data_IF_494524040139
#
_entry.id   IF_494524040139
#
_cell.length_a   1.000
_cell.length_b   1.000
_cell.length_c   1.000
_cell.angle_alpha   90.00
_cell.angle_beta   90.00
_cell.angle_gamma   90.00
#
_symmetry.space_group_name_H-M   'P 1'
#
loop_
_entity.id
_entity.type
_entity.pdbx_description
1 polymer ?
#
# COMPACT_ATOMS: atom_id res chain seq x y z
N UNK A 1 -16.80 38.36 16.14
CA UNK A 1 -15.36 37.95 15.68
C UNK A 1 -14.94 36.82 15.48
N UNK A 2 -14.66 36.59 14.32
CA UNK A 2 -14.30 35.08 13.69
C UNK A 2 -12.98 34.85 14.39
N UNK A 3 -12.70 33.82 15.00
CA UNK A 3 -11.67 33.11 14.18
C UNK A 3 -10.08 33.08 14.44
N UNK A 4 -9.49 32.04 14.49
CA UNK A 4 -9.31 30.41 14.30
C UNK A 4 -8.47 29.66 15.40
N UNK A 5 -9.11 28.72 15.46
CA UNK A 5 -7.94 27.68 16.40
C UNK A 5 -7.20 26.52 15.21
N UNK A 6 -6.09 26.25 15.38
CA UNK A 6 -5.40 25.99 14.06
C UNK A 6 -5.93 24.39 14.37
N UNK A 7 -6.45 23.78 13.08
CA UNK A 7 -6.69 22.60 12.94
C UNK A 7 -5.75 21.92 12.53
N UNK A 8 -5.20 20.80 13.40
CA UNK A 8 -4.03 20.11 13.34
C UNK A 8 -4.91 18.67 12.21
N UNK A 9 -4.46 18.84 11.04
CA UNK A 9 -4.78 17.62 10.29
C UNK A 9 -3.15 17.16 10.38
N UNK A 10 -3.02 15.81 10.94
CA UNK A 10 -2.25 14.66 11.42
C UNK A 10 -1.91 14.17 10.40
N UNK A 11 -1.65 14.47 9.07
CA UNK A 11 -1.49 13.34 7.57
C UNK A 11 -1.21 12.65 8.09
N UNK A 12 -1.24 10.92 8.60
CA UNK A 12 0.16 9.86 8.30
C UNK A 12 0.79 9.76 7.08
N UNK A 13 1.86 10.30 7.28
CA UNK A 13 2.89 10.34 7.13
C UNK A 13 3.46 9.09 6.69
N UNK A 14 3.66 8.10 5.29
CA UNK A 14 3.80 6.92 4.92
C UNK A 14 5.70 7.46 4.76
N UNK A 15 6.50 7.33 5.48
CA UNK A 15 7.42 7.19 5.35
C UNK A 15 8.86 5.59 5.42
N UNK A 16 9.61 5.90 4.33
CA UNK A 16 10.90 4.52 4.53
C UNK A 16 10.78 3.73 5.77
N UNK A 17 10.53 2.63 5.53
CA UNK A 17 11.03 1.57 6.56
C UNK A 17 11.89 1.34 5.87
N UNK A 18 13.28 0.77 6.96
CA UNK A 18 14.50 0.23 6.44
C UNK A 18 14.18 -1.02 5.75
N UNK A 19 14.26 -1.00 4.22
CA UNK A 19 14.65 -2.61 3.17
C UNK A 19 15.97 -3.62 3.90
N UNK A 20 15.78 -4.86 4.49
CA UNK A 20 16.87 -5.32 4.41
C UNK A 20 17.49 -5.52 2.91
N UNK A 21 18.75 -6.17 2.85
CA UNK A 21 19.62 -6.06 1.60
C UNK A 21 19.65 -7.72 1.44
N UNK A 22 18.32 -8.53 1.85
CA UNK A 22 18.27 -10.05 1.88
C UNK A 22 17.52 -10.22 0.90
N UNK A 23 18.06 -11.21 -0.40
CA UNK A 23 17.63 -11.60 -1.33
C UNK A 23 16.57 -12.62 -0.66
N UNK A 24 14.99 -12.35 -1.20
CA UNK A 24 13.95 -13.25 -0.68
C UNK A 24 13.67 -14.07 -1.89
N UNK A 25 12.73 -15.03 -1.81
CA UNK A 25 12.63 -16.08 -2.68
C UNK A 25 11.46 -15.02 -3.17
N UNK A 26 11.25 -14.58 -4.55
CA UNK A 26 9.53 -14.10 -5.42
C UNK A 26 8.60 -14.63 -4.41
N UNK A 27 7.31 -13.71 -4.57
CA UNK A 27 6.14 -14.65 -4.20
C UNK A 27 5.46 -15.11 -5.32
N UNK A 28 5.00 -16.09 -5.15
CA UNK A 28 4.31 -17.24 -5.98
C UNK A 28 3.56 -17.76 -5.00
N UNK A 29 1.97 -18.41 -6.20
CA UNK A 29 0.97 -18.79 -5.65
C UNK A 29 -0.43 -18.30 -5.52
N UNK A 30 0.04 -16.86 -5.31
CA UNK A 30 -1.77 -15.94 -5.45
C UNK A 30 -1.82 -15.97 -6.35
N UNK A 31 -1.22 -16.25 -7.66
CA UNK A 31 -1.78 -15.95 -9.32
C UNK A 31 -2.37 -17.20 -9.86
N UNK A 32 -2.97 -18.12 -8.02
CA UNK A 32 -3.76 -19.18 -8.91
C UNK A 32 -5.04 -18.89 -7.97
N UNK A 33 -4.91 -18.04 -6.73
CA UNK A 33 -6.07 -17.47 -6.39
C UNK A 33 -7.72 -17.12 -7.71
N UNK A 34 -8.12 -17.42 -7.30
CA UNK A 34 -9.54 -16.90 -8.38
C UNK A 34 -9.92 -15.48 -7.94
N UNK A 35 -10.01 -14.08 -8.97
CA UNK A 35 -10.50 -13.31 -8.94
C UNK A 35 -11.88 -13.06 -8.04
N UNK A 36 -12.03 -12.64 -6.87
CA UNK A 36 -12.93 -12.27 -5.58
C UNK A 36 -13.32 -10.91 -5.67
N UNK A 37 -14.69 -10.62 -4.92
CA UNK A 37 -14.76 -9.66 -4.19
C UNK A 37 -13.48 -8.96 -3.29
N UNK A 38 -13.89 -7.71 -3.17
CA UNK A 38 -13.24 -6.75 -2.12
C UNK A 38 -13.06 -7.31 -0.74
N UNK A 39 -14.35 -7.84 -0.30
CA UNK A 39 -14.48 -8.41 0.70
C UNK A 39 -14.01 -9.67 1.36
N UNK A 40 -14.47 -10.37 0.09
CA UNK A 40 -13.69 -11.87 0.03
C UNK A 40 -12.31 -11.79 0.00
N UNK A 41 -11.78 -10.76 -0.50
CA UNK A 41 -10.07 -10.71 -0.59
C UNK A 41 -9.59 -10.21 0.89
N UNK A 42 -10.39 -9.65 1.81
CA UNK A 42 -9.94 -9.15 2.82
C UNK A 42 -9.98 -10.27 4.24
N UNK A 43 -11.35 -10.79 3.56
CA UNK A 43 -12.02 -12.17 4.36
C UNK A 43 -10.55 -12.48 5.56
N UNK A 44 -9.75 -13.47 5.04
CA UNK A 44 -8.94 -14.09 5.43
C UNK A 44 -7.39 -13.45 6.39
N UNK A 45 -7.53 -12.19 6.36
CA UNK A 45 -6.54 -11.16 6.89
C UNK A 45 -7.25 -10.28 8.02
N UNK A 46 -8.95 -10.17 7.29
CA UNK A 46 -9.82 -9.13 8.51
C UNK A 46 -8.88 -8.86 9.77
N UNK A 47 -8.59 -10.45 10.55
CA UNK A 47 -8.51 -9.90 11.95
C UNK A 47 -7.06 -9.60 12.56
N UNK A 48 -6.11 -9.24 11.21
CA UNK A 48 -5.27 -8.43 11.55
C UNK A 48 -5.22 -6.80 11.20
N UNK A 49 -6.40 -6.60 10.77
CA UNK A 49 -6.66 -4.99 10.44
C UNK A 49 -7.17 -4.13 11.38
N UNK A 50 -7.56 -3.21 11.33
CA UNK A 50 -8.07 -2.52 12.77
C UNK A 50 -9.35 -2.53 12.36
N UNK A 51 -10.20 -2.08 13.75
CA UNK A 51 -11.43 -2.12 14.24
C UNK A 51 -12.78 -1.96 12.79
N UNK A 52 -12.01 -0.99 12.26
CA UNK A 52 -12.78 0.02 11.42
C UNK A 52 -12.93 -0.70 9.99
N UNK A 53 -12.01 -1.70 9.72
CA UNK A 53 -11.99 -2.22 8.41
C UNK A 53 -13.02 -2.38 7.39
N UNK A 54 -14.25 -2.96 8.15
CA UNK A 54 -15.48 -3.69 7.06
C UNK A 54 -15.76 -1.80 6.68
N UNK A 55 -16.00 -0.71 7.49
CA UNK A 55 -16.04 1.17 6.94
C UNK A 55 -15.23 0.68 5.75
N UNK A 56 -13.84 0.91 5.97
CA UNK A 56 -12.88 0.93 4.94
C UNK A 56 -13.11 0.57 4.01
N UNK A 57 -13.66 -1.15 3.62
CA UNK A 57 -14.06 -1.69 2.91
C UNK A 57 -14.91 -1.01 1.86
N UNK A 58 -15.64 -0.80 2.50
CA UNK A 58 -17.32 -0.19 1.75
C UNK A 58 -16.79 1.03 1.42
N UNK A 59 -16.46 2.02 2.21
CA UNK A 59 -15.81 3.75 1.60
C UNK A 59 -14.75 3.18 0.29
N UNK A 60 -14.08 2.35 0.59
CA UNK A 60 -13.16 2.09 -0.98
C UNK A 60 -14.16 1.20 -2.04
N UNK A 61 -14.93 0.78 -1.80
CA UNK A 61 -15.92 0.15 -2.70
C UNK A 61 -16.88 1.88 -3.40
N UNK A 62 -17.35 2.66 -2.39
CA UNK A 62 -17.94 3.60 -2.70
C UNK A 62 -16.93 5.00 -3.43
N UNK A 63 -15.89 5.01 -3.05
CA UNK A 63 -14.65 6.01 -4.21
C UNK A 63 -14.93 4.81 -5.49
N UNK A 64 -14.88 3.70 -5.61
CA UNK A 64 -14.32 2.76 -6.80
C UNK A 64 -15.91 2.50 -7.62
N UNK A 65 -16.45 3.50 -7.49
CA UNK A 65 -17.81 2.88 -8.25
C UNK A 65 -17.77 2.77 -9.79
N UNK A 66 -16.97 3.87 -9.88
CA UNK A 66 -16.78 4.36 -11.42
C UNK A 66 -15.47 4.10 -11.71
N UNK A 67 -14.70 3.05 -11.97
CA UNK A 67 -13.61 2.70 -11.90
C UNK A 67 -12.89 3.05 -13.26
N UNK A 68 -11.55 3.35 -13.64
CA UNK A 68 -10.81 3.89 -15.14
C UNK A 68 -9.90 2.45 -15.23
N UNK A 69 -9.03 2.71 -16.66
CA UNK A 69 -8.32 2.37 -16.89
C UNK A 69 -8.53 0.76 -16.89
N UNK A 70 -10.18 0.49 -17.07
CA UNK A 70 -10.27 -1.37 -17.19
C UNK A 70 -10.19 -1.89 -16.19
N UNK A 71 -10.58 -1.21 -15.27
CA UNK A 71 -10.58 -1.75 -13.65
C UNK A 71 -12.04 -2.26 -13.18
N UNK A 72 -12.14 -2.68 -12.51
CA UNK A 72 -13.67 -3.56 -12.20
C UNK A 72 -13.44 -2.57 -10.68
N UNK A 73 -14.53 -2.43 -9.72
CA UNK A 73 -14.88 -2.00 -8.79
C UNK A 73 -14.13 -2.33 -7.79
N UNK A 74 -14.01 -3.83 -7.48
CA UNK A 74 -13.24 -4.10 -6.54
C UNK A 74 -11.65 -4.37 -6.77
N UNK A 75 -11.47 -4.34 -7.81
CA UNK A 75 -9.94 -3.68 -8.65
C UNK A 75 -9.23 -2.78 -7.66
N UNK A 76 -10.23 -1.50 -8.19
CA UNK A 76 -10.12 -0.15 -7.77
C UNK A 76 -10.21 0.10 -6.47
N UNK A 77 -11.40 -0.75 -5.65
CA UNK A 77 -11.37 -1.25 -4.17
C UNK A 77 -10.02 -1.11 -3.62
N UNK A 78 -9.33 -2.33 -4.32
CA UNK A 78 -8.18 -3.06 -3.17
C UNK A 78 -7.09 -1.92 -3.51
N UNK A 79 -6.88 -1.02 -4.35
CA UNK A 79 -6.13 -0.14 -4.85
C UNK A 79 -6.37 1.07 -3.48
N UNK A 80 -7.70 1.64 -3.78
CA UNK A 80 -8.32 3.05 -2.56
C UNK A 80 -8.13 2.38 -1.48
N UNK A 81 -8.53 0.75 -0.58
CA UNK A 81 -8.33 0.49 0.48
C UNK A 81 -6.54 0.40 1.28
N UNK A 82 -5.68 0.12 -0.02
CA UNK A 82 -4.49 0.33 0.38
C UNK A 82 -3.66 1.57 0.58
N UNK A 83 -4.10 2.31 0.02
CA UNK A 83 -3.76 3.99 -0.11
C UNK A 83 -4.95 4.67 1.09
N UNK A 84 -5.94 4.02 1.54
CA UNK A 84 -6.53 4.75 2.81
C UNK A 84 -5.56 5.01 4.00
N UNK A 85 -6.01 6.18 4.98
CA UNK A 85 -5.48 6.28 6.62
C UNK A 85 -6.35 5.52 7.39
N UNK A 86 -5.37 4.65 7.90
CA UNK A 86 -5.66 4.59 9.17
C UNK A 86 -5.77 4.95 9.99
N UNK A 87 -6.91 5.01 11.25
CA UNK A 87 -7.16 5.98 12.53
C UNK A 87 -5.47 5.77 13.18
N UNK A 88 -4.99 4.34 13.07
CA UNK A 88 -3.82 3.81 13.50
C UNK A 88 -2.65 3.36 12.49
N UNK A 89 -1.92 3.78 11.85
CA UNK A 89 -0.89 3.31 11.21
C UNK A 89 -0.19 1.90 10.85
N UNK A 90 -0.30 1.78 12.28
CA UNK A 90 0.66 0.67 12.77
C UNK A 90 -0.78 -0.91 12.25
N UNK A 91 -1.68 -0.72 12.31
CA UNK A 91 -3.06 -1.06 11.93
C UNK A 91 -3.31 -1.35 10.64
N UNK A 92 -3.34 -0.46 9.66
CA UNK A 92 -3.25 -0.25 8.29
C UNK A 92 -2.98 -1.40 7.37
N UNK A 93 -3.90 -1.66 6.84
CA UNK A 93 -3.33 -2.14 5.24
C UNK A 93 -2.07 -2.28 4.85
N UNK A 94 -1.84 -0.98 4.65
CA UNK A 94 -0.48 -0.78 3.69
C UNK A 94 0.69 -1.25 4.63
N UNK A 95 0.36 -0.70 6.33
CA UNK A 95 1.98 -1.58 6.91
C UNK A 95 2.02 -2.67 7.31
N UNK A 96 0.72 -3.09 7.89
CA UNK A 96 0.84 -4.85 8.11
C UNK A 96 1.26 -6.21 6.79
N UNK A 97 0.39 -5.69 5.60
CA UNK A 97 1.15 -6.10 4.43
C UNK A 97 2.59 -5.73 3.49
N UNK A 98 2.91 -4.50 4.20
CA UNK A 98 4.24 -4.30 3.88
C UNK A 98 5.35 -4.84 4.77
N UNK A 99 4.96 -4.91 5.84
CA UNK A 99 5.69 -5.83 7.23
C UNK A 99 5.90 -7.34 6.82
N UNK A 100 4.55 -7.64 6.17
CA UNK A 100 4.76 -9.16 5.85
C UNK A 100 5.29 -9.33 4.48
N UNK A 101 5.69 -8.36 3.65
CA UNK A 101 6.23 -9.02 2.73
C UNK A 101 7.79 -8.96 2.17
N UNK A 102 8.11 -8.03 3.48
CA UNK A 102 9.35 -7.89 4.36
C UNK A 102 10.19 -9.35 5.04
N UNK A 103 9.16 -10.24 5.45
CA UNK A 103 9.15 -11.45 5.75
C UNK A 103 10.21 -12.32 5.27
N UNK A 104 11.28 -13.13 5.79
CA UNK A 104 11.85 -14.45 5.23
C UNK A 104 10.64 -15.16 5.03
N UNK A 105 10.29 -15.51 6.05
CA UNK A 105 8.98 -17.01 6.16
C UNK A 105 8.09 -16.65 4.99
N UNK A 106 8.26 -17.12 3.70
CA UNK A 106 6.80 -16.85 2.16
C UNK A 106 5.43 -16.98 2.91
N UNK A 107 5.83 -18.55 3.48
CA UNK A 107 4.35 -19.24 3.92
C UNK A 107 3.50 -18.09 4.80
N UNK A 108 3.86 -17.13 5.41
CA UNK A 108 2.83 -16.26 6.07
C UNK A 108 2.56 -15.29 4.94
N UNK A 109 2.98 -15.27 3.65
CA UNK A 109 1.87 -14.36 2.68
C UNK A 109 0.84 -15.39 2.19
N UNK A 110 0.81 -16.70 2.64
CA UNK A 110 -0.49 -17.25 1.64
C UNK A 110 -1.93 -16.69 2.32
N UNK A 111 -2.04 -16.36 3.60
CA UNK A 111 -3.54 -15.52 4.04
C UNK A 111 -3.87 -14.35 3.55
N UNK A 112 -2.73 -13.71 2.41
CA UNK A 112 -2.66 -12.38 1.90
C UNK A 112 -3.08 -12.59 0.15
N UNK A 113 -2.89 -13.98 0.06
CA UNK A 113 -3.04 -14.36 -1.87
C UNK A 113 -4.18 -14.01 -2.26
N UNK A 114 -5.25 -14.17 -1.93
CA UNK A 114 -6.55 -13.46 -2.46
C UNK A 114 -6.55 -11.98 -2.58
N UNK A 115 -5.95 -11.46 -1.44
CA UNK A 115 -5.95 -9.80 -1.83
C UNK A 115 -4.77 -9.42 -2.80
N UNK A 116 -3.65 -10.25 -2.73
CA UNK A 116 -2.79 -10.09 -3.72
C UNK A 116 -2.89 -10.20 -5.08
N UNK A 117 -3.77 -11.18 -5.49
CA UNK A 117 -4.28 -11.56 -6.56
C UNK A 117 -4.81 -10.16 -7.08
N UNK A 118 -6.20 -10.11 -6.39
CA UNK A 118 -6.77 -8.95 -6.75
C UNK A 118 -6.20 -7.49 -6.75
N UNK A 119 -5.19 -7.02 -5.69
CA UNK A 119 -4.84 -5.82 -6.06
C UNK A 119 -3.58 -6.20 -7.32
N UNK A 120 -3.33 -7.03 -7.70
CA UNK A 120 -2.04 -7.03 -8.35
C UNK A 120 -2.58 -6.95 -9.85
N UNK A 121 -3.86 -7.69 -10.22
CA UNK A 121 -4.49 -8.02 -11.01
C UNK A 121 -5.28 -6.45 -11.57
N UNK A 122 -5.64 -5.58 -10.73
CA UNK A 122 -5.59 -4.29 -10.88
C UNK A 122 -4.79 -3.84 -11.41
N UNK A 123 -3.41 -3.28 -10.70
CA UNK A 123 -1.72 -2.52 -10.66
C UNK A 123 -1.91 -3.01 -12.43
N UNK A 124 -2.04 -4.46 -13.12
CA UNK A 124 -1.55 -4.82 -13.85
C UNK A 124 -2.09 -4.26 -15.39
N UNK A 125 -3.51 -3.57 -15.24
CA UNK A 125 -4.09 -2.83 -16.43
C UNK A 125 -3.76 -1.37 -15.84
N UNK A 126 -2.77 -0.55 -15.11
CA UNK A 126 -2.58 0.39 -15.29
C UNK A 126 -1.57 0.82 -16.09
N UNK A 127 -1.68 1.95 -16.73
CA UNK A 127 -1.02 2.56 -17.20
C UNK A 127 0.35 2.87 -16.90
N UNK A 128 2.12 2.22 -17.57
CA UNK A 128 3.17 2.51 -16.95
C UNK A 128 3.67 3.68 -17.41
N UNK A 129 3.95 4.65 -16.68
CA UNK A 129 4.81 6.15 -16.64
C UNK A 129 6.50 6.11 -16.44
N UNK A 130 7.25 6.92 -17.60
CA UNK A 130 8.50 6.76 -17.23
C UNK A 130 8.55 8.62 -16.68
N UNK A 131 8.67 8.63 -14.95
CA UNK A 131 9.09 9.69 -14.71
C UNK A 131 9.71 9.30 -13.48
N UNK A 132 10.95 11.08 -13.56
CA UNK A 132 11.32 11.02 -12.07
C UNK A 132 10.05 11.51 -10.96
N UNK A 133 10.11 10.37 -9.57
CA UNK A 133 9.14 10.53 -8.63
C UNK A 133 10.23 9.99 -7.14
N UNK A 134 9.41 10.87 -6.63
CA UNK A 134 10.31 10.89 -5.24
C UNK A 134 9.24 10.16 -4.03
N UNK A 135 10.44 9.72 -3.10
CA UNK A 135 9.97 8.92 -1.95
C UNK A 135 10.32 9.56 -0.54
N UNK A 136 9.68 10.24 0.64
CA UNK A 136 9.71 9.91 1.24
C UNK A 136 10.83 9.04 2.60
N UNK A 137 11.74 9.77 2.95
CA UNK A 137 12.35 8.85 4.07
C UNK A 137 12.79 9.25 5.35
N UNK A 138 12.59 8.53 6.49
CA UNK A 138 12.11 8.89 7.64
C UNK A 138 13.96 8.28 8.04
N UNK A 139 15.05 9.55 8.00
CA UNK A 139 16.12 9.63 8.65
C UNK A 139 17.23 9.49 7.47
N UNK A 140 19.01 9.33 7.80
CA UNK A 140 19.86 9.60 6.70
C UNK A 140 19.78 8.30 5.96
N UNK A 141 19.36 7.85 4.92
CA UNK A 141 19.38 6.21 4.59
C UNK A 141 20.75 6.62 3.55
N UNK A 142 21.64 7.37 3.12
CA UNK A 142 22.92 7.51 2.40
C UNK A 142 23.78 6.50 2.48
N UNK A 143 24.12 5.91 3.73
CA UNK A 143 25.34 5.02 3.85
C UNK A 143 24.74 3.37 3.47
N UNK A 144 23.16 3.21 3.00
CA UNK A 144 22.42 2.26 2.44
C UNK A 144 22.73 1.36 1.27
N UNK A 145 22.90 2.64 0.06
CA UNK A 145 22.47 2.43 -1.11
C UNK A 145 24.29 2.94 -2.06
N UNK A 146 24.46 2.21 -2.27
CA UNK A 146 25.71 2.53 -3.24
C UNK A 146 25.26 3.06 -4.47
N UNK A 147 25.72 4.01 -5.46
CA UNK A 147 25.28 4.28 -6.64
C UNK A 147 25.76 3.41 -7.92
N UNK A 148 24.82 3.33 -8.20
CA UNK A 148 24.52 1.79 -9.56
C UNK A 148 24.02 0.95 -9.05
N UNK A 149 23.89 0.73 -7.16
CA UNK A 149 23.03 -0.59 -6.81
C UNK A 149 21.25 -0.85 -7.69
N UNK A 150 21.58 -2.28 -7.52
CA UNK A 150 20.64 -2.89 -8.05
C UNK A 150 19.47 -3.33 -6.70
N UNK A 151 18.83 -2.63 -6.21
CA UNK A 151 17.85 -2.77 -5.02
C UNK A 151 16.67 -3.23 -5.33
N UNK A 152 16.14 -4.56 -4.40
CA UNK A 152 14.86 -5.09 -4.65
C UNK A 152 13.85 -4.40 -3.60
N UNK A 153 13.48 -3.75 -3.79
CA UNK A 153 11.94 -3.49 -2.62
C UNK A 153 10.96 -4.30 -2.66
N UNK A 154 11.03 -4.49 -1.29
CA UNK A 154 9.86 -6.15 -1.13
C UNK A 154 8.02 -5.51 -0.69
N UNK A 155 8.38 -4.17 -0.24
CA UNK A 155 6.63 -3.64 0.00
C UNK A 155 6.04 -2.90 -0.84
N UNK A 156 5.31 -2.52 -1.12
CA UNK A 156 4.68 -1.50 -1.64
C UNK A 156 5.13 0.24 -1.71
N UNK A 157 5.49 0.87 -2.82
CA UNK A 157 6.13 1.85 -2.04
C UNK A 157 4.73 2.83 -2.73
N UNK A 158 4.93 4.58 -1.83
CA UNK A 158 4.17 5.53 -1.83
C UNK A 158 4.80 6.02 -2.64
N UNK A 159 5.02 6.99 -4.11
CA UNK A 159 5.78 8.03 -4.49
C UNK A 159 4.95 9.15 -4.94
N UNK A 160 5.46 10.25 -4.56
CA UNK A 160 5.08 11.41 -5.06
C UNK A 160 5.85 12.37 -6.37
N UNK A 161 4.67 12.80 -7.30
CA UNK A 161 5.65 13.85 -8.03
C UNK A 161 6.57 14.91 -8.29
N UNK A 162 6.38 15.49 -6.83
CA UNK A 162 6.89 16.97 -7.13
C UNK A 162 7.63 16.83 -5.37
N UNK A 163 8.64 17.43 -5.19
CA UNK A 163 8.94 17.66 -3.69
C UNK A 163 8.53 18.71 -2.50
N UNK A 164 7.59 19.28 -3.62
CA UNK A 164 6.98 20.86 -2.88
C UNK A 164 5.75 20.43 -2.03
N UNK A 165 5.17 18.81 -2.42
CA UNK A 165 4.73 17.86 -1.53
C UNK A 165 5.04 18.05 0.25
N UNK A 166 6.85 17.80 0.37
CA UNK A 166 7.03 17.46 1.10
C UNK A 166 7.74 18.44 2.13
N UNK A 167 7.79 19.36 1.06
CA UNK A 167 8.38 21.11 1.98
C UNK A 167 7.33 21.89 2.62
N UNK A 168 5.97 21.86 2.34
CA UNK A 168 5.26 22.67 2.96
C UNK A 168 4.24 21.62 4.29
N UNK A 169 5.20 21.11 5.15
CA UNK A 169 4.77 20.26 6.22
C UNK A 169 5.46 20.01 7.41
#
# INVERSE_FOLDING_TARGET
MSSDAPSSSTQNQRFIDIESNILLRAISGYQHEPLVTLEKAIAPIKHLLGEDIETDIYLAKMKSKRPKDGLTQDESGAVQLLTMDSSSYKESLYFILNQTLRLKNRQLLKIWYSYLQLLLSGLWKLSNEKKIIWHGAKGNLSDQFDIDDDIIWWGFNSCLESLNVLENE
#
